data_IF_113533008625
#
_entry.id   IF_113533008625
#
_cell.length_a   1.000
_cell.length_b   1.000
_cell.length_c   1.000
_cell.angle_alpha   90.00
_cell.angle_beta   90.00
_cell.angle_gamma   90.00
#
_symmetry.space_group_name_H-M   'P 1'
#
loop_
_entity.id
_entity.type
_entity.pdbx_description
1 polymer ?
#
# COMPACT_ATOMS: atom_id res chain seq x y z
N UNK A 1 -4.32 29.49 0.49
CA UNK A 1 -3.26 28.17 0.65
C UNK A 1 -4.39 27.11 -0.24
N UNK A 2 -4.05 26.70 -1.22
CA UNK A 2 -4.50 25.45 -2.17
C UNK A 2 -4.07 24.07 -1.33
N UNK A 3 -4.96 23.18 -0.87
CA UNK A 3 -3.89 22.09 -0.91
C UNK A 3 -3.30 21.43 -1.91
N UNK A 4 -2.11 20.54 -1.58
CA UNK A 4 -1.25 20.40 -2.28
C UNK A 4 -1.94 19.16 -3.34
N UNK A 5 -0.82 18.75 -4.39
CA UNK A 5 -0.98 17.66 -5.19
C UNK A 5 -1.31 16.20 -4.08
N UNK A 6 -2.58 15.51 -5.02
CA UNK A 6 -2.92 14.36 -4.06
C UNK A 6 -4.93 14.94 -3.08
N UNK A 7 -4.58 15.76 -2.96
CA UNK A 7 -6.39 16.31 -2.37
C UNK A 7 -7.43 16.18 -3.31
N UNK A 8 -8.61 15.35 -3.07
CA UNK A 8 -9.88 16.17 -3.76
C UNK A 8 -10.57 16.33 -2.69
N UNK A 9 -11.02 17.79 -2.82
CA UNK A 9 -11.90 18.28 -2.31
C UNK A 9 -13.47 18.39 -2.25
N UNK A 10 -14.34 18.44 -1.56
CA UNK A 10 -15.97 18.83 -1.67
C UNK A 10 -15.83 20.06 -1.83
N UNK A 11 -17.27 20.63 -2.21
CA UNK A 11 -17.91 21.37 -2.37
C UNK A 11 -17.80 22.49 -1.38
N UNK A 12 -17.63 23.64 -1.83
CA UNK A 12 -17.27 24.82 -0.93
C UNK A 12 -18.88 25.31 -0.25
N UNK A 13 -19.20 24.70 1.28
CA UNK A 13 -20.10 25.79 2.41
C UNK A 13 -19.83 26.61 2.75
N UNK A 14 -21.04 27.49 2.94
CA UNK A 14 -20.95 29.11 3.37
C UNK A 14 -20.77 28.30 5.20
N UNK A 15 -19.86 29.22 6.24
CA UNK A 15 -20.19 29.14 7.53
C UNK A 15 -19.87 30.62 8.01
N UNK A 16 -20.16 30.56 9.47
CA UNK A 16 -20.05 31.54 10.20
C UNK A 16 -19.03 32.29 9.77
N UNK A 17 -19.16 33.90 9.32
CA UNK A 17 -17.70 34.65 9.32
C UNK A 17 -16.31 34.56 10.40
N UNK A 18 -15.37 34.29 9.56
CA UNK A 18 -14.04 34.29 10.34
C UNK A 18 -13.61 35.53 10.92
N UNK A 19 -12.76 35.13 11.87
CA UNK A 19 -11.93 37.17 12.08
C UNK A 19 -10.45 36.90 11.06
N UNK A 20 -10.08 38.18 10.90
CA UNK A 20 -8.88 38.28 9.75
C UNK A 20 -7.99 39.46 10.77
N UNK A 21 -6.79 39.24 10.52
CA UNK A 21 -5.97 40.47 11.84
C UNK A 21 -5.10 41.15 10.69
N UNK A 22 -5.79 42.31 10.32
CA UNK A 22 -5.44 43.69 9.49
C UNK A 22 -4.22 44.16 9.48
N UNK A 23 -3.65 44.28 11.21
CA UNK A 23 -2.45 45.01 10.81
C UNK A 23 -1.49 44.53 12.47
N UNK A 24 -0.78 43.64 11.93
CA UNK A 24 0.14 42.79 12.81
C UNK A 24 -0.37 42.23 13.78
N UNK A 25 -1.81 41.75 14.39
CA UNK A 25 -2.71 40.93 15.07
C UNK A 25 -2.88 42.30 16.00
N UNK A 26 -2.75 43.30 16.19
CA UNK A 26 -3.63 44.87 16.60
C UNK A 26 -5.20 44.86 16.54
N UNK A 27 -5.46 44.68 15.38
CA UNK A 27 -6.73 44.90 15.11
C UNK A 27 -7.25 43.64 14.38
N UNK A 28 -8.80 43.15 15.09
CA UNK A 28 -9.16 41.90 14.24
C UNK A 28 -10.52 42.28 13.34
N UNK A 29 -10.70 41.92 12.25
CA UNK A 29 -11.98 42.54 11.19
C UNK A 29 -12.85 40.91 10.88
N UNK A 30 -14.00 41.02 10.65
CA UNK A 30 -14.69 40.26 10.24
C UNK A 30 -15.05 39.97 9.17
N UNK A 31 -14.62 38.87 8.41
CA UNK A 31 -14.34 38.88 7.13
C UNK A 31 -16.18 38.46 6.63
N UNK A 32 -16.18 39.00 5.84
CA UNK A 32 -17.28 39.32 4.92
C UNK A 32 -18.31 37.63 4.77
N UNK A 33 -17.33 36.99 4.01
CA UNK A 33 -17.76 35.59 3.34
C UNK A 33 -16.61 34.75 4.05
N UNK A 34 -16.64 33.86 4.85
CA UNK A 34 -16.01 32.71 5.33
C UNK A 34 -16.90 31.35 4.50
N UNK A 35 -15.49 30.25 3.68
CA UNK A 35 -16.18 29.28 3.17
C UNK A 35 -15.64 27.97 3.62
N UNK A 36 -15.99 26.79 3.95
CA UNK A 36 -15.02 25.82 4.42
C UNK A 36 -15.32 24.50 3.30
N UNK A 37 -14.40 24.05 2.64
CA UNK A 37 -14.41 22.62 2.11
C UNK A 37 -13.89 21.42 3.17
N UNK A 38 -13.91 20.14 3.08
CA UNK A 38 -12.95 19.19 3.44
C UNK A 38 -12.46 18.55 2.35
N UNK A 39 -11.41 18.33 2.55
CA UNK A 39 -10.19 17.95 1.53
C UNK A 39 -9.84 16.36 2.01
N UNK A 40 -10.29 15.16 1.37
CA UNK A 40 -9.19 14.04 1.38
C UNK A 40 -8.18 13.35 1.08
N UNK A 41 -7.51 13.24 1.57
CA UNK A 41 -5.56 13.01 0.82
C UNK A 41 -6.12 11.56 0.29
N UNK A 42 -5.50 11.62 -0.82
CA UNK A 42 -5.55 9.84 -1.56
C UNK A 42 -3.82 10.24 -2.07
N UNK A 43 -3.29 8.81 -1.59
CA UNK A 43 -1.89 8.65 -2.17
C UNK A 43 -1.97 7.97 -3.57
N UNK A 44 -3.09 7.85 -4.25
CA UNK A 44 -3.13 7.30 -5.45
C UNK A 44 -3.27 8.81 -6.75
N UNK A 45 -3.66 9.57 -5.99
CA UNK A 45 -3.92 10.72 -6.68
C UNK A 45 -1.97 11.38 -6.24
N UNK A 46 -1.70 11.42 -5.30
CA UNK A 46 -0.50 12.24 -4.87
C UNK A 46 0.81 11.59 -5.69
N UNK A 47 0.44 10.01 -5.90
CA UNK A 47 1.31 9.85 -6.63
C UNK A 47 0.65 8.91 -8.12
N UNK A 48 1.52 9.57 -8.90
CA UNK A 48 1.36 8.53 -10.61
C UNK A 48 1.72 7.36 -10.35
N UNK A 49 2.67 6.57 -9.76
CA UNK A 49 3.47 5.69 -9.88
C UNK A 49 3.03 4.63 -9.00
N UNK A 50 2.82 3.33 -8.74
CA UNK A 50 2.40 2.33 -7.55
C UNK A 50 3.61 2.19 -6.29
N UNK A 51 3.43 2.08 -5.27
CA UNK A 51 4.09 1.89 -3.90
C UNK A 51 4.38 0.56 -3.98
N UNK A 52 3.63 -0.39 -4.56
CA UNK A 52 3.94 -1.65 -4.46
C UNK A 52 3.63 -2.81 -5.48
N UNK A 53 4.40 -3.81 -5.53
CA UNK A 53 3.68 -5.08 -7.14
C UNK A 53 3.31 -6.09 -6.29
N UNK A 54 2.39 -6.98 -6.83
CA UNK A 54 2.16 -8.27 -6.80
C UNK A 54 2.64 -9.39 -7.63
N UNK A 55 3.19 -10.33 -6.65
CA UNK A 55 3.71 -11.54 -7.35
C UNK A 55 2.94 -12.79 -6.84
N UNK A 56 2.95 -14.24 -7.51
CA UNK A 56 2.21 -15.13 -7.48
C UNK A 56 2.79 -16.25 -7.75
N UNK A 57 2.77 -17.28 -7.06
CA UNK A 57 3.49 -18.29 -7.02
C UNK A 57 2.23 -19.96 -6.51
N UNK A 58 2.27 -21.13 -6.99
CA UNK A 58 2.03 -22.20 -6.94
C UNK A 58 2.81 -23.46 -6.29
N UNK A 59 1.80 -24.08 -5.74
CA UNK A 59 2.48 -25.62 -5.46
C UNK A 59 2.76 -26.40 -6.59
N UNK A 60 1.69 -26.35 -7.31
CA UNK A 60 1.71 -27.27 -8.89
C UNK A 60 2.49 -26.82 -9.56
N UNK A 61 2.93 -25.83 -9.88
CA UNK A 61 4.07 -24.91 -10.44
C UNK A 61 5.39 -23.75 -9.65
N UNK A 62 6.33 -24.65 -9.66
CA UNK A 62 7.18 -23.57 -9.38
C UNK A 62 7.71 -22.51 -9.53
N UNK A 63 7.27 -21.91 -10.85
CA UNK A 63 7.63 -20.57 -11.19
C UNK A 63 6.49 -19.31 -11.18
N UNK A 64 7.57 -18.50 -10.21
CA UNK A 64 6.88 -17.53 -9.59
C UNK A 64 6.47 -16.57 -10.62
N UNK A 65 5.08 -16.21 -11.32
CA UNK A 65 4.89 -14.69 -11.51
C UNK A 65 5.11 -13.50 -11.06
N UNK A 66 6.21 -13.14 -12.10
CA UNK A 66 7.04 -11.91 -11.22
C UNK A 66 6.59 -10.77 -11.30
N UNK A 67 6.70 -9.81 -10.17
CA UNK A 67 6.31 -8.47 -10.51
C UNK A 67 6.51 -7.92 -12.38
N UNK A 68 5.61 -7.18 -13.10
CA UNK A 68 6.36 -6.54 -14.02
C UNK A 68 7.44 -5.66 -14.22
N UNK A 69 8.06 -5.95 -14.93
CA UNK A 69 9.13 -4.80 -15.22
C UNK A 69 8.82 -3.35 -15.07
N UNK A 70 9.60 -2.77 -14.34
CA UNK A 70 9.44 -1.11 -14.25
C UNK A 70 7.96 -0.94 -13.37
N UNK A 71 7.03 -2.04 -13.08
CA UNK A 71 5.72 -1.50 -12.39
C UNK A 71 5.29 -0.39 -11.37
N UNK A 72 7.11 0.39 -10.67
CA UNK A 72 6.96 0.78 -10.07
C UNK A 72 7.73 2.40 -10.61
N UNK A 73 8.03 2.18 -11.67
CA UNK A 73 8.81 3.24 -12.63
C UNK A 73 9.89 3.20 -12.82
N UNK A 74 10.80 3.03 -13.50
CA UNK A 74 12.18 2.98 -13.98
C UNK A 74 12.75 4.33 -14.79
N UNK A 75 13.61 4.58 -14.51
CA UNK A 75 14.25 5.88 -15.46
C UNK A 75 15.35 5.36 -16.66
N UNK A 76 14.66 5.59 -17.97
CA UNK A 76 15.27 5.01 -18.78
C UNK A 76 16.46 5.45 -18.98
N UNK A 77 17.71 4.94 -19.07
CA UNK A 77 19.26 5.42 -19.01
C UNK A 77 19.76 6.26 -20.34
N UNK A 78 19.99 7.53 -19.80
CA UNK A 78 20.74 8.53 -20.20
C UNK A 78 22.33 7.59 -19.62
N UNK A 79 22.72 6.84 -20.47
CA UNK A 79 24.50 6.42 -20.51
C UNK A 79 25.02 6.30 -19.38
N UNK A 80 25.13 6.24 -17.67
CA UNK A 80 25.88 6.10 -16.66
C UNK A 80 24.75 6.25 -15.86
N UNK A 81 23.72 5.00 -15.57
CA UNK A 81 23.06 5.18 -14.83
C UNK A 81 23.54 3.55 -13.46
N UNK A 82 24.40 3.39 -13.22
CA UNK A 82 25.26 2.25 -12.76
C UNK A 82 24.08 2.20 -11.19
N UNK A 83 23.46 3.21 -11.04
CA UNK A 83 22.76 3.55 -9.56
C UNK A 83 21.42 3.63 -9.44
N UNK A 84 20.62 2.12 -9.48
CA UNK A 84 19.85 2.29 -8.97
C UNK A 84 18.97 2.72 -7.42
N UNK A 85 19.73 3.39 -6.86
CA UNK A 85 19.03 4.33 -6.29
C UNK A 85 18.22 5.88 -6.72
N UNK A 86 17.24 5.17 -6.33
CA UNK A 86 15.79 6.14 -6.50
C UNK A 86 16.16 7.65 -6.54
N UNK A 87 16.24 8.39 -7.95
CA UNK A 87 16.50 9.62 -7.99
C UNK A 87 14.85 9.95 -8.24
N UNK A 88 13.92 9.56 -8.17
CA UNK A 88 12.25 10.51 -8.03
C UNK A 88 12.41 11.40 -7.43
N UNK A 89 12.15 12.83 -8.39
CA UNK A 89 11.73 14.00 -7.86
C UNK A 89 12.63 14.96 -7.49
N UNK A 90 12.59 16.41 -7.02
CA UNK A 90 12.69 17.39 -6.05
C UNK A 90 12.82 16.96 -4.52
N UNK A 91 11.81 16.15 -4.34
CA UNK A 91 11.13 16.11 -2.85
C UNK A 91 11.18 14.53 -2.39
N UNK A 92 12.19 14.77 -1.01
CA UNK A 92 12.76 12.96 -0.77
C UNK A 92 13.54 12.05 -1.59
N UNK A 93 14.52 11.84 -1.48
CA UNK A 93 15.73 10.49 -2.29
C UNK A 93 15.09 9.27 -1.55
N UNK A 94 14.02 8.55 -2.04
CA UNK A 94 13.89 6.76 -1.36
C UNK A 94 14.99 6.06 -2.10
N UNK A 95 15.75 5.94 -0.95
CA UNK A 95 16.73 4.70 -1.42
C UNK A 95 16.51 3.36 -1.53
N UNK A 96 16.60 2.81 -2.71
CA UNK A 96 15.66 1.72 -3.27
C UNK A 96 16.63 0.63 -2.77
N UNK A 97 16.09 -1.04 -2.85
CA UNK A 97 17.34 -1.82 -3.65
C UNK A 97 17.08 -2.53 -4.90
N UNK A 98 17.90 -2.46 -5.86
CA UNK A 98 17.76 -2.83 -7.19
C UNK A 98 17.02 -3.98 -7.53
N UNK A 99 15.75 -4.00 -8.24
CA UNK A 99 14.71 -4.97 -8.67
C UNK A 99 14.46 -4.57 -10.39
N UNK A 100 14.16 -5.42 -10.46
CA UNK A 100 13.59 -5.66 -12.13
C UNK A 100 12.22 -4.83 -12.26
N UNK A 101 11.38 -4.72 -11.08
CA UNK A 101 10.36 -3.85 -10.93
C UNK A 101 10.13 -2.59 -10.25
N UNK A 102 11.36 -1.91 -9.19
CA UNK A 102 11.68 -1.25 -9.02
C UNK A 102 10.82 -0.56 -8.03
N UNK A 103 10.21 -1.67 -7.43
CA UNK A 103 8.61 -1.02 -6.24
C UNK A 103 9.24 -1.22 -4.59
N UNK A 104 9.15 -0.04 -3.69
CA UNK A 104 9.70 -0.15 -2.75
C UNK A 104 8.53 -0.86 -1.61
N UNK A 105 8.05 -2.03 -2.18
CA UNK A 105 7.30 -3.12 -1.51
C UNK A 105 6.71 -4.25 -2.73
N UNK A 106 6.63 -5.54 -2.02
CA UNK A 106 6.42 -6.31 -2.97
C UNK A 106 5.57 -7.29 -2.12
N UNK A 107 4.30 -7.67 -2.28
CA UNK A 107 3.59 -8.78 -1.83
C UNK A 107 3.22 -9.94 -2.90
N UNK A 108 4.21 -11.00 -2.02
CA UNK A 108 4.27 -12.55 -2.78
C UNK A 108 2.70 -13.22 -2.06
N UNK A 109 2.24 -13.40 -3.59
CA UNK A 109 1.47 -14.98 -2.65
C UNK A 109 1.18 -16.18 -3.17
N UNK A 110 1.61 -16.94 -2.17
CA UNK A 110 1.72 -18.47 -2.66
C UNK A 110 1.17 -19.18 -2.35
N UNK A 111 0.41 -20.12 -3.18
CA UNK A 111 -0.81 -21.62 -2.56
C UNK A 111 -0.04 -22.51 -2.46
N UNK A 112 0.56 -22.79 -1.15
CA UNK A 112 0.64 -24.13 -0.81
C UNK A 112 0.27 -25.03 -0.78
N UNK A 113 -1.00 -25.63 -0.92
CA UNK A 113 -1.99 -26.67 -0.97
C UNK A 113 -3.03 -26.13 -1.18
N UNK A 114 -4.06 -26.95 -2.52
CA UNK A 114 -5.18 -26.71 -3.16
C UNK A 114 -6.00 -27.91 -2.49
N UNK A 115 -6.59 -27.44 -1.49
CA UNK A 115 -7.37 -29.22 -0.91
C UNK A 115 -8.90 -29.20 -1.58
N UNK A 116 -10.01 -29.84 -1.79
CA UNK A 116 -11.03 -30.23 -2.77
C UNK A 116 -12.23 -29.01 -1.94
N UNK A 117 -11.45 -28.51 -0.07
CA UNK A 117 -12.73 -28.12 0.91
C UNK A 117 -11.76 -26.61 1.40
N UNK A 118 -10.42 -26.56 1.02
CA UNK A 118 -10.03 -25.11 1.39
C UNK A 118 -8.54 -25.28 0.79
N UNK A 119 -8.23 -23.92 0.76
CA UNK A 119 -7.14 -23.65 -0.01
C UNK A 119 -5.99 -22.63 1.21
N UNK A 120 -4.72 -23.45 1.55
CA UNK A 120 -3.64 -22.74 1.86
C UNK A 120 -2.69 -21.65 1.17
N UNK A 121 -2.76 -20.23 1.74
CA UNK A 121 -2.00 -19.96 0.87
C UNK A 121 -0.38 -19.22 1.97
N UNK A 122 0.72 -18.60 1.68
CA UNK A 122 1.32 -18.19 2.29
C UNK A 122 1.51 -16.77 1.90
N UNK A 123 1.18 -15.69 2.58
CA UNK A 123 1.31 -14.10 2.36
C UNK A 123 2.59 -13.70 2.64
N UNK A 124 3.58 -12.98 1.96
CA UNK A 124 4.75 -12.53 1.93
C UNK A 124 5.09 -10.88 1.69
N UNK A 125 5.20 -10.34 2.68
CA UNK A 125 5.66 -8.95 2.51
C UNK A 125 6.88 -8.46 3.01
N UNK A 126 7.40 -7.98 1.60
CA UNK A 126 9.02 -7.49 1.68
C UNK A 126 8.64 -6.14 1.49
N UNK A 127 10.10 -5.57 2.12
CA UNK A 127 10.23 -3.99 1.93
C UNK A 127 11.63 -3.82 1.48
N UNK A 128 11.87 -3.05 -0.03
CA UNK A 128 13.15 -2.96 -0.66
C UNK A 128 13.56 -1.46 -0.20
N UNK A 129 12.71 -0.73 0.45
CA UNK A 129 13.68 0.48 0.62
C UNK A 129 14.85 0.32 1.56
N UNK A 130 16.00 1.16 1.80
CA UNK A 130 17.10 0.80 2.18
C UNK A 130 16.79 1.84 3.97
N UNK A 131 16.37 2.69 3.66
CA UNK A 131 15.99 3.92 4.79
C UNK A 131 15.05 4.09 5.08
N UNK A 132 14.33 3.13 5.32
CA UNK A 132 12.23 3.35 5.42
C UNK A 132 11.56 1.97 6.39
N UNK A 133 11.44 1.91 7.34
CA UNK A 133 11.01 1.37 8.22
C UNK A 133 9.53 1.30 8.34
N UNK A 134 8.31 0.16 8.30
CA UNK A 134 6.91 0.48 7.86
C UNK A 134 6.62 -0.24 8.92
N UNK A 135 6.17 0.72 10.36
CA UNK A 135 5.92 0.17 11.57
C UNK A 135 4.30 0.28 11.15
N UNK A 136 3.22 -0.86 12.14
CA UNK A 136 2.15 -0.71 11.73
C UNK A 136 1.29 -0.76 10.88
N UNK A 137 2.06 -1.73 9.85
CA UNK A 137 2.14 -1.89 8.58
C UNK A 137 0.38 -3.24 8.48
N UNK A 138 -0.38 -2.39 6.91
CA UNK A 138 -1.90 -2.72 6.93
C UNK A 138 -1.58 -3.51 5.77
N UNK A 139 -2.05 -4.54 5.32
CA UNK A 139 -2.16 -5.43 3.85
C UNK A 139 -3.82 -5.53 3.49
N UNK A 140 -4.60 -4.70 2.68
CA UNK A 140 -5.66 -5.15 2.01
C UNK A 140 -5.93 -6.20 0.97
N UNK A 141 -6.73 -7.06 0.89
CA UNK A 141 -6.83 -7.59 0.03
C UNK A 141 -8.04 -8.33 -0.46
N UNK A 142 -8.70 -7.63 -1.65
CA UNK A 142 -9.89 -7.90 -2.31
C UNK A 142 -9.87 -9.19 -2.97
N UNK A 143 -10.89 -10.32 -2.67
CA UNK A 143 -10.72 -11.38 -3.15
C UNK A 143 -12.19 -12.03 -3.07
N UNK A 144 -12.69 -13.16 -4.09
CA UNK A 144 -14.22 -13.72 -3.76
C UNK A 144 -13.66 -15.00 -3.10
N UNK A 145 -12.57 -15.92 -2.85
CA UNK A 145 -12.49 -16.71 -1.81
C UNK A 145 -12.08 -16.21 -0.61
N UNK A 146 -12.44 -14.97 0.19
CA UNK A 146 -13.11 -14.30 1.46
C UNK A 146 -14.22 -14.35 1.83
N UNK A 147 -15.42 -14.43 0.74
CA UNK A 147 -16.94 -15.02 1.40
C UNK A 147 -16.76 -16.06 2.75
N UNK A 148 -15.97 -16.40 2.64
CA UNK A 148 -15.89 -17.43 3.77
C UNK A 148 -14.99 -16.84 4.97
N UNK A 149 -15.29 -18.00 6.43
CA UNK A 149 -14.08 -17.41 7.43
C UNK A 149 -12.71 -17.64 7.13
N UNK A 150 -11.57 -17.16 6.59
CA UNK A 150 -10.49 -17.24 6.69
C UNK A 150 -9.60 -17.37 8.13
N UNK A 151 -9.03 -18.76 8.47
CA UNK A 151 -8.21 -18.67 9.49
C UNK A 151 -6.73 -18.35 8.87
N UNK A 152 -6.18 -17.30 10.33
CA UNK A 152 -5.06 -16.70 9.73
C UNK A 152 -4.10 -16.87 10.82
N UNK A 153 -2.90 -17.26 10.55
CA UNK A 153 -1.70 -17.67 11.55
C UNK A 153 -0.45 -16.66 11.84
N UNK A 154 -0.34 -15.96 12.78
CA UNK A 154 0.63 -15.38 13.14
C UNK A 154 0.87 -13.74 12.81
N UNK A 155 -0.16 -13.21 11.68
CA UNK A 155 -0.84 -12.36 11.43
C UNK A 155 -2.42 -11.82 12.40
N UNK A 156 -2.66 -10.55 12.59
CA UNK A 156 -3.96 -10.23 13.09
C UNK A 156 -4.64 -10.29 11.68
N UNK A 157 -6.13 -10.47 11.66
CA UNK A 157 -7.06 -10.17 10.60
C UNK A 157 -8.62 -9.89 10.87
N UNK A 158 -9.51 -8.68 9.93
CA UNK A 158 -10.59 -8.92 9.62
C UNK A 158 -11.03 -8.81 8.62
N UNK A 159 -12.36 -8.84 8.52
CA UNK A 159 -13.24 -9.29 7.29
C UNK A 159 -14.13 -7.99 7.08
N UNK A 160 -13.73 -6.99 6.94
CA UNK A 160 -15.17 -5.58 7.22
C UNK A 160 -16.36 -6.21 6.41
N UNK A 161 -17.31 -6.02 6.42
CA UNK A 161 -18.48 -5.43 5.73
C UNK A 161 -17.99 -4.39 4.94
N UNK A 162 -17.94 -5.02 3.50
CA UNK A 162 -17.94 -4.01 2.48
C UNK A 162 -19.21 -3.67 1.79
N UNK A 163 -19.68 -2.34 1.51
CA UNK A 163 -21.28 -1.91 0.96
C UNK A 163 -20.46 -1.12 -0.63
N UNK A 164 -21.37 -2.15 -1.52
CA UNK A 164 -21.19 -1.61 -2.68
C UNK A 164 -19.63 -2.06 -2.93
N UNK A 165 -18.74 -3.41 -2.87
CA UNK A 165 -17.51 -3.85 -3.22
C UNK A 165 -17.85 -5.06 -3.55
N UNK A 166 -18.00 -5.32 -5.07
CA UNK A 166 -18.18 -6.73 -5.67
C UNK A 166 -17.51 -8.08 -5.15
N UNK A 167 -16.05 -7.88 -4.50
CA UNK A 167 -15.82 -9.02 -3.68
C UNK A 167 -15.34 -8.75 -2.18
N UNK A 168 -15.27 -9.85 -1.50
CA UNK A 168 -14.89 -9.64 -0.52
C UNK A 168 -13.56 -9.27 0.06
N UNK A 169 -13.64 -8.46 1.09
CA UNK A 169 -11.95 -7.74 1.82
C UNK A 169 -11.63 -8.29 2.61
N UNK A 170 -10.91 -8.36 3.01
CA UNK A 170 -9.46 -8.80 3.85
C UNK A 170 -8.17 -7.83 3.87
N UNK A 171 -8.36 -7.50 5.73
CA UNK A 171 -7.42 -6.55 5.93
C UNK A 171 -6.69 -7.54 6.69
N UNK A 172 -5.45 -7.38 6.15
CA UNK A 172 -4.34 -7.93 7.60
C UNK A 172 -3.14 -7.38 8.51
N UNK A 173 -2.76 -6.99 9.31
CA UNK A 173 -1.76 -6.34 9.83
C UNK A 173 -0.74 -7.18 11.31
N UNK A 174 0.27 -6.91 11.59
CA UNK A 174 1.16 -7.58 12.71
C UNK A 174 0.47 -7.67 13.66
N UNK A 175 1.13 -8.51 14.32
CA UNK A 175 0.90 -8.76 16.07
C UNK A 175 2.47 -7.93 16.56
N UNK A 176 1.78 -7.42 17.82
CA UNK A 176 2.36 -5.97 18.28
C UNK A 176 3.37 -7.06 19.11
N UNK A 177 4.73 -6.47 18.96
CA UNK A 177 5.91 -6.95 19.13
C UNK A 177 6.74 -8.29 18.50
N UNK A 178 6.04 -8.79 17.72
CA UNK A 178 6.48 -9.61 16.78
C UNK A 178 6.38 -9.19 15.69
N UNK A 179 5.80 -8.66 14.81
CA UNK A 179 5.97 -8.58 13.20
C UNK A 179 5.03 -7.49 12.81
N UNK A 180 5.01 -6.40 13.72
CA UNK A 180 4.49 -4.80 13.70
C UNK A 180 4.97 -4.14 12.87
N UNK A 181 6.25 -4.56 12.61
CA UNK A 181 7.52 -3.53 11.51
C UNK A 181 7.57 -4.26 10.37
N UNK A 182 7.98 -3.90 9.44
CA UNK A 182 8.55 -4.22 8.58
C UNK A 182 9.99 -3.31 8.01
N UNK A 183 11.02 -4.11 8.93
CA UNK A 183 11.91 -3.25 8.60
C UNK A 183 12.85 -3.16 6.85
N UNK A 184 13.83 -1.88 6.94
CA UNK A 184 14.52 -1.72 5.74
C UNK A 184 15.21 -2.86 4.82
N UNK A 185 15.46 -2.48 4.19
CA UNK A 185 16.37 -3.50 3.34
C UNK A 185 17.81 -3.25 3.67
N UNK A 186 18.35 -4.05 3.90
CA UNK A 186 19.91 -3.99 3.92
C UNK A 186 20.49 -3.85 2.80
N UNK A 187 22.00 -4.20 2.10
CA UNK A 187 22.61 -3.89 1.07
C UNK A 187 22.53 -5.66 0.80
N UNK A 188 22.48 -6.13 1.43
CA UNK A 188 22.48 -7.73 1.20
C UNK A 188 21.06 -8.57 1.34
N UNK A 189 20.28 -7.94 2.41
CA UNK A 189 19.19 -8.47 2.23
C UNK A 189 17.79 -8.16 2.62
N UNK A 190 16.56 -8.23 2.02
CA UNK A 190 15.70 -7.44 2.00
C UNK A 190 14.52 -7.99 3.37
N UNK A 191 13.86 -6.64 3.99
CA UNK A 191 13.14 -6.85 5.22
C UNK A 191 12.34 -7.27 4.62
N UNK A 192 11.70 -8.65 5.52
CA UNK A 192 10.69 -9.41 5.02
C UNK A 192 9.36 -9.83 6.22
N UNK A 193 8.44 -9.99 5.90
CA UNK A 193 7.32 -10.69 6.63
C UNK A 193 6.82 -11.71 5.99
N UNK A 194 6.61 -12.88 6.69
CA UNK A 194 6.88 -14.02 5.95
C UNK A 194 5.31 -15.04 6.87
N UNK A 195 4.11 -15.30 6.10
CA UNK A 195 3.41 -16.26 7.01
C UNK A 195 2.18 -17.13 6.24
N UNK A 196 1.72 -18.26 6.71
CA UNK A 196 0.83 -18.57 6.50
C UNK A 196 -0.87 -18.50 6.50
N UNK A 197 -1.54 -18.46 5.70
CA UNK A 197 -3.37 -17.98 5.91
C UNK A 197 -3.69 -19.42 4.89
N UNK A 198 -5.35 -19.68 5.93
CA UNK A 198 -6.00 -20.64 5.33
C UNK A 198 -7.52 -19.84 5.00
N UNK A 199 -8.27 -20.48 4.39
CA UNK A 199 -9.08 -19.77 3.41
C UNK A 199 -10.14 -20.87 2.97
N UNK A 200 -11.14 -21.28 3.44
CA UNK A 200 -12.05 -22.21 3.41
C UNK A 200 -13.20 -21.40 2.11
N UNK A 201 -12.91 -22.14 0.63
CA UNK A 201 -13.85 -21.87 -0.46
C UNK A 201 -13.17 -22.66 -1.47
N UNK A 202 -14.42 -22.75 -2.62
CA UNK A 202 -15.00 -23.61 -3.39
C UNK A 202 -14.01 -23.22 -4.47
N UNK A 203 -13.49 -24.47 -5.34
CA UNK A 203 -12.70 -24.37 -6.58
C UNK A 203 -12.63 -23.41 -7.01
N UNK A 204 -11.37 -23.05 -7.27
CA UNK A 204 -10.76 -22.07 -8.42
C UNK A 204 -10.71 -22.38 -9.49
N UNK A 205 -11.51 -21.95 -10.61
CA UNK A 205 -11.39 -22.01 -11.89
C UNK A 205 -10.78 -21.07 -12.79
N UNK A 206 -9.56 -21.25 -12.13
CA UNK A 206 -8.50 -20.56 -13.57
C UNK A 206 -8.78 -20.70 -14.85
N UNK A 207 -10.07 -19.64 -15.26
CA UNK A 207 -9.97 -19.56 -16.53
C UNK A 207 -8.85 -18.64 -17.19
#
# INVERSE_FOLDING_TARGET
MAPGPGYTCDDFVDTDPTTSSVIEGKRQEQVIRTWKSTCTYSTYLANKLPTCCVSLSTFYNPEITPCRLCSCGCKLAEDDAKSCIGSSSPYKRELLQCTDHMCPLRVHWHIKKNYRNYWRVKLTISNYNLGKNYSNWNVVVQHPGFSQQATVFSFNNTMPPTVDVPDEVALFWGLDFYNDALLHAEEKQVGSVNRDTFTQGQELIYT
#
